data_IF_349311584647
#
_entry.id   IF_349311584647
#
_cell.length_a   1.000
_cell.length_b   1.000
_cell.length_c   1.000
_cell.angle_alpha   90.00
_cell.angle_beta   90.00
_cell.angle_gamma   90.00
#
_symmetry.space_group_name_H-M   'P 1'
#
loop_
_entity.id
_entity.type
_entity.pdbx_description
1 polymer ?
#
# COMPACT_ATOMS: atom_id res chain seq x y z
N UNK A 1 34.09 -2.63 4.36
CA UNK A 1 32.88 -3.64 3.97
C UNK A 1 31.62 -2.44 3.65
N UNK A 2 31.76 -2.26 2.41
CA UNK A 2 30.75 -0.72 1.93
C UNK A 2 29.41 -1.85 1.90
N UNK A 3 28.45 -1.36 2.34
CA UNK A 3 26.91 -2.41 2.70
C UNK A 3 26.21 -1.46 1.34
N UNK A 4 25.93 -1.93 0.61
CA UNK A 4 25.03 -1.96 -0.41
C UNK A 4 23.50 -1.60 0.30
N UNK A 5 23.37 -0.26 0.98
CA UNK A 5 22.30 -0.16 1.56
C UNK A 5 21.41 0.29 0.39
N UNK A 6 20.18 0.00 0.06
CA UNK A 6 19.41 0.26 -0.78
C UNK A 6 18.75 2.00 -0.35
N UNK A 7 18.13 2.63 -0.85
CA UNK A 7 17.33 3.54 -0.31
C UNK A 7 16.12 2.91 0.07
N UNK A 8 15.50 3.90 1.05
CA UNK A 8 14.20 3.54 1.66
C UNK A 8 13.09 3.19 0.76
N UNK A 9 12.52 2.40 0.54
CA UNK A 9 11.30 2.33 0.00
C UNK A 9 10.51 2.86 1.12
N UNK A 10 9.35 3.33 0.22
CA UNK A 10 7.96 4.28 0.91
C UNK A 10 6.61 3.70 0.35
N UNK A 11 5.46 3.26 1.04
CA UNK A 11 4.07 3.05 0.78
C UNK A 11 3.30 3.66 1.45
N UNK A 12 2.42 4.52 0.85
CA UNK A 12 1.71 5.98 1.15
C UNK A 12 0.07 5.21 1.09
N UNK A 13 -0.63 5.05 1.45
CA UNK A 13 -2.20 4.12 1.13
C UNK A 13 -2.99 5.68 1.71
N UNK A 14 -3.53 6.07 0.85
CA UNK A 14 -4.41 7.31 1.31
C UNK A 14 -5.91 7.32 0.88
N UNK A 15 -6.59 7.57 1.91
CA UNK A 15 -8.27 7.31 1.62
C UNK A 15 -8.82 8.65 0.76
N UNK A 16 -9.61 7.88 -0.48
CA UNK A 16 -10.12 8.96 -1.28
C UNK A 16 -11.62 7.45 -1.55
N UNK A 17 -11.83 7.45 -0.40
CA UNK A 17 -13.89 6.76 -0.51
C UNK A 17 -14.49 8.29 -0.97
N UNK A 18 -15.42 7.76 -2.08
CA UNK A 18 -15.97 8.90 -2.19
C UNK A 18 -17.24 9.16 -1.22
N UNK A 19 -17.73 8.36 -0.53
CA UNK A 19 -18.49 8.53 0.33
C UNK A 19 -18.32 9.13 1.71
N UNK A 20 -16.89 9.62 1.95
CA UNK A 20 -16.13 10.33 3.02
C UNK A 20 -15.93 9.25 3.99
N UNK A 21 -16.21 7.95 3.88
CA UNK A 21 -15.89 6.98 4.85
C UNK A 21 -14.77 6.74 5.78
N UNK A 22 -14.86 6.72 7.17
CA UNK A 22 -13.28 6.27 7.40
C UNK A 22 -13.22 4.93 6.88
N UNK A 23 -12.20 4.64 6.39
CA UNK A 23 -10.61 4.22 6.26
C UNK A 23 -10.24 2.76 7.31
N UNK A 24 -10.66 2.03 7.50
CA UNK A 24 -9.90 0.63 8.39
C UNK A 24 -9.00 0.30 7.27
N UNK A 25 -7.55 0.16 8.14
CA UNK A 25 -6.92 -0.89 7.46
C UNK A 25 -5.97 -1.41 8.34
N UNK A 26 -5.75 -2.81 7.69
CA UNK A 26 -4.84 -3.37 8.56
C UNK A 26 -3.54 -3.80 7.64
N UNK A 27 -1.78 -3.15 7.78
CA UNK A 27 -1.01 -3.89 6.86
C UNK A 27 0.08 -4.92 7.85
N UNK A 28 0.85 -6.10 6.48
CA UNK A 28 1.58 -6.56 7.43
C UNK A 28 2.21 -6.95 6.20
N UNK A 29 3.38 -7.47 6.56
CA UNK A 29 4.60 -8.31 5.84
C UNK A 29 4.92 -9.52 6.56
N UNK A 30 5.51 -10.36 6.03
CA UNK A 30 5.81 -11.25 6.45
C UNK A 30 6.61 -11.61 8.10
N UNK A 31 6.87 -10.53 8.25
CA UNK A 31 7.66 -10.66 9.49
C UNK A 31 7.15 -9.31 10.37
N UNK A 32 6.29 -8.67 10.13
CA UNK A 32 6.13 -7.37 10.71
C UNK A 32 4.61 -7.13 10.79
N UNK A 33 3.63 -6.91 11.91
CA UNK A 33 2.45 -6.83 11.70
C UNK A 33 2.17 -5.44 12.18
N UNK A 34 1.60 -4.11 10.92
CA UNK A 34 2.25 -2.74 11.51
C UNK A 34 0.22 -2.56 12.12
N UNK A 35 -0.35 -3.45 12.70
CA UNK A 35 -1.28 -3.20 13.45
C UNK A 35 -2.71 -2.43 12.52
N UNK A 36 -3.90 -2.15 13.24
CA UNK A 36 -4.88 -1.44 12.48
C UNK A 36 -4.76 -0.09 12.84
N UNK A 37 -5.23 0.93 11.62
CA UNK A 37 -5.46 2.00 11.60
C UNK A 37 -6.38 2.48 11.24
N UNK A 38 -7.05 3.45 11.90
CA UNK A 38 -8.31 4.35 11.23
C UNK A 38 -7.85 5.43 10.14
N UNK A 39 -8.36 5.65 8.62
CA UNK A 39 -7.71 6.53 7.97
C UNK A 39 -9.57 7.51 7.77
N UNK A 40 -8.88 8.93 8.35
CA UNK A 40 -10.16 9.99 7.79
C UNK A 40 -10.21 10.03 6.04
N UNK A 41 -10.83 10.64 5.46
CA UNK A 41 -10.81 11.41 4.01
C UNK A 41 -9.81 12.14 3.73
N UNK A 42 -8.79 11.97 3.15
CA UNK A 42 -7.77 12.61 2.72
C UNK A 42 -6.27 12.13 3.32
N UNK A 43 -6.72 11.22 4.90
CA UNK A 43 -5.36 11.31 5.56
C UNK A 43 -4.85 9.92 4.91
N UNK A 44 -3.35 9.89 5.45
CA UNK A 44 -2.50 9.00 4.37
C UNK A 44 -1.74 8.33 5.48
N UNK A 45 -2.03 6.99 5.35
CA UNK A 45 -0.93 5.93 6.42
C UNK A 45 0.51 5.86 5.34
N UNK A 46 1.50 6.01 6.39
CA UNK A 46 2.97 5.94 5.71
C UNK A 46 3.61 4.75 6.10
N UNK A 47 4.07 3.22 5.33
CA UNK A 47 5.09 2.56 5.69
C UNK A 47 6.19 2.76 4.86
N UNK A 48 7.13 2.80 5.26
CA UNK A 48 8.90 2.88 5.21
C UNK A 48 9.91 1.50 5.94
N UNK A 49 10.46 1.15 5.14
CA UNK A 49 11.15 -0.33 4.65
C UNK A 49 12.16 0.18 3.66
N UNK A 50 13.53 -0.82 4.63
CA UNK A 50 14.70 -1.18 3.67
C UNK A 50 14.04 -2.52 2.60
N UNK A 51 14.38 -2.92 1.48
CA UNK A 51 13.98 -3.66 0.58
C UNK A 51 15.14 -5.07 1.09
N UNK A 52 14.38 -5.92 0.63
CA UNK A 52 15.50 -7.22 0.92
C UNK A 52 16.06 -7.80 -0.34
N UNK A 53 17.36 -8.19 0.62
CA UNK A 53 18.47 -8.61 -0.69
C UNK A 53 17.92 -9.32 -1.59
N UNK A 54 17.29 -10.19 -0.80
CA UNK A 54 16.80 -11.17 -2.14
C UNK A 54 15.61 -11.12 -2.78
N UNK A 55 15.24 -9.77 -2.81
CA UNK A 55 13.69 -9.80 -3.64
C UNK A 55 12.22 -10.45 -2.90
N UNK A 56 12.41 -10.21 -1.96
CA UNK A 56 11.48 -11.02 -0.63
C UNK A 56 10.24 -9.78 0.30
N UNK A 57 10.75 -9.06 -0.35
CA UNK A 57 9.58 -7.82 0.65
C UNK A 57 8.37 -8.14 -0.29
N UNK A 58 7.10 -8.01 0.49
CA UNK A 58 5.63 -7.96 0.56
C UNK A 58 5.00 -7.62 1.51
N UNK A 59 4.47 -6.51 1.23
CA UNK A 59 3.48 -5.80 2.15
C UNK A 59 1.73 -6.12 1.46
N UNK A 60 0.58 -6.51 2.24
CA UNK A 60 -0.41 -6.85 1.74
C UNK A 60 -1.21 -5.78 3.23
N UNK A 61 -2.16 -5.32 2.75
CA UNK A 61 -3.48 -4.31 3.62
C UNK A 61 -4.81 -5.17 3.43
N UNK A 62 -5.31 -5.59 4.67
CA UNK A 62 -6.98 -5.30 4.67
C UNK A 62 -7.52 -4.08 4.30
N UNK A 63 -8.39 -4.14 3.96
CA UNK A 63 -9.47 -2.43 3.92
C UNK A 63 -11.24 -2.70 4.07
N UNK A 64 -11.58 -1.90 5.21
CA UNK A 64 -13.11 -2.03 5.15
C UNK A 64 -13.41 -0.44 5.45
N UNK A 65 -14.10 -0.71 4.90
CA UNK A 65 -15.33 1.38 5.31
C UNK A 65 -17.07 0.95 5.52
N UNK A 66 -17.21 1.30 6.56
CA UNK A 66 -18.94 1.18 7.07
C UNK A 66 -19.16 -0.41 6.72
N UNK A 67 -20.05 -0.94 6.53
CA UNK A 67 -20.20 -2.41 6.44
C UNK A 67 -19.87 -3.04 5.00
N UNK A 68 -18.75 -2.42 4.10
CA UNK A 68 -17.80 -3.38 3.12
C UNK A 68 -17.91 -4.98 3.68
N UNK A 69 -17.05 -5.77 3.23
CA UNK A 69 -16.71 -6.95 3.47
C UNK A 69 -15.41 -6.69 3.43
N UNK A 70 -14.32 -6.98 4.39
CA UNK A 70 -13.31 -7.28 4.37
C UNK A 70 -12.53 -7.55 2.66
N UNK A 71 -11.66 -6.66 2.08
CA UNK A 71 -10.95 -6.64 0.86
C UNK A 71 -9.61 -6.50 1.47
N UNK A 72 -8.82 -6.98 0.40
CA UNK A 72 -7.63 -7.28 0.75
C UNK A 72 -6.87 -6.82 -0.95
N UNK A 73 -5.48 -6.04 -0.56
CA UNK A 73 -4.35 -6.12 -1.64
C UNK A 73 -2.98 -6.37 -1.23
N UNK A 74 -2.09 -6.44 -2.36
CA UNK A 74 -0.61 -6.54 -1.98
C UNK A 74 -0.10 -4.95 -2.25
N UNK A 75 -0.18 -3.60 -1.17
CA UNK A 75 0.23 -2.86 -1.42
C UNK A 75 2.02 -2.16 -1.99
N UNK A 76 2.68 -3.35 -1.88
CA UNK A 76 3.94 -3.96 -2.56
C UNK A 76 4.51 -4.82 -2.36
N UNK A 77 4.83 -5.60 -3.45
CA UNK A 77 5.82 -6.09 -3.82
C UNK A 77 7.01 -6.19 -4.43
N UNK A 78 7.75 -6.65 -4.36
CA UNK A 78 9.50 -5.93 -4.05
C UNK A 78 9.74 -6.71 -5.96
N UNK A 79 9.37 -8.09 -6.18
CA UNK A 79 9.64 -8.31 -7.69
C UNK A 79 8.83 -7.81 -8.57
N UNK A 80 7.49 -6.60 -8.48
CA UNK A 80 6.79 -6.17 -9.06
C UNK A 80 6.98 -4.76 -9.30
N UNK A 81 7.58 -4.35 -8.14
CA UNK A 81 6.97 -2.82 -7.85
C UNK A 81 8.31 -1.86 -7.65
N UNK A 82 9.52 -2.71 -7.91
CA UNK A 82 10.56 -1.83 -7.52
C UNK A 82 11.23 -1.16 -8.42
N UNK A 83 10.95 -1.41 -9.69
CA UNK A 83 11.14 -0.49 -11.02
C UNK A 83 9.85 0.42 -11.41
N UNK A 84 8.18 0.53 -11.00
CA UNK A 84 7.35 0.93 -10.98
C UNK A 84 7.18 2.36 -10.59
N UNK A 85 7.64 2.46 -9.02
CA UNK A 85 7.20 3.48 -8.06
C UNK A 85 8.55 3.91 -7.83
N UNK A 86 9.60 4.00 -7.88
CA UNK A 86 10.98 5.07 -8.47
C UNK A 86 10.93 5.32 -6.82
N UNK A 87 10.77 4.32 -5.85
CA UNK A 87 10.88 4.03 -4.04
C UNK A 87 9.75 4.69 -3.71
N UNK A 88 8.62 5.46 -4.62
CA UNK A 88 7.10 5.78 -3.22
C UNK A 88 6.53 4.86 -3.91
N UNK A 89 5.59 4.40 -3.50
CA UNK A 89 4.45 3.67 -3.93
C UNK A 89 3.04 4.31 -3.61
N UNK A 90 3.09 5.07 -3.92
CA UNK A 90 1.33 5.89 -3.90
C UNK A 90 0.51 5.39 -3.92
N UNK A 91 -0.34 5.25 -3.03
CA UNK A 91 -1.54 4.55 -3.35
C UNK A 91 -3.23 5.31 -2.82
N UNK A 92 -4.42 5.47 -4.01
CA UNK A 92 -5.39 6.40 -3.42
C UNK A 92 -6.63 5.06 -3.27
N UNK A 93 -6.95 4.69 -2.65
CA UNK A 93 -8.16 3.86 -2.26
C UNK A 93 -9.62 4.32 -2.25
N UNK A 94 -10.12 3.69 -3.33
CA UNK A 94 -11.55 3.70 -4.11
C UNK A 94 -12.53 3.07 -3.84
N UNK A 95 -13.90 3.03 -3.94
CA UNK A 95 -14.71 1.85 -3.58
C UNK A 95 -14.27 0.57 -4.71
N UNK A 96 -14.21 0.95 -5.86
CA UNK A 96 -13.80 -0.01 -6.93
C UNK A 96 -12.34 -0.72 -6.78
N UNK A 97 -11.46 -0.21 -5.95
CA UNK A 97 -10.24 -0.61 -5.90
C UNK A 97 -9.44 0.30 -5.59
N UNK A 98 -7.79 -0.18 -5.11
CA UNK A 98 -6.68 0.76 -4.64
C UNK A 98 -6.54 1.04 -6.37
N UNK A 99 -5.82 2.90 -6.30
CA UNK A 99 -5.04 3.25 -7.79
C UNK A 99 -4.09 3.74 -7.20
N UNK A 100 -2.97 3.71 -8.21
CA UNK A 100 -2.21 4.67 -8.12
C UNK A 100 -1.60 5.03 -9.53
N UNK A 101 -0.21 5.68 -9.51
CA UNK A 101 0.16 6.37 -11.10
C UNK A 101 1.43 5.39 -10.95
N UNK A 102 1.26 4.71 -12.24
CA UNK A 102 2.62 4.11 -12.86
C UNK A 102 3.12 4.51 -13.84
N UNK A 103 4.50 5.25 -14.36
CA UNK A 103 5.02 5.95 -15.51
C UNK A 103 3.67 6.99 -16.10
N UNK A 104 3.44 7.69 -14.89
CA UNK A 104 2.26 8.93 -15.64
C UNK A 104 0.97 8.52 -15.86
N UNK A 105 0.93 7.13 -15.79
CA UNK A 105 -1.04 6.40 -16.12
C UNK A 105 -1.34 6.45 -14.78
N UNK A 106 -2.55 7.04 -14.10
CA UNK A 106 -3.52 6.01 -13.39
C UNK A 106 -3.94 4.78 -13.67
N UNK A 107 -3.79 3.77 -12.31
CA UNK A 107 -3.86 2.39 -13.01
C UNK A 107 -4.91 2.32 -11.73
N UNK A 108 -5.76 1.57 -11.84
CA UNK A 108 -6.57 0.86 -10.86
C UNK A 108 -6.52 -0.38 -10.85
N UNK A 109 -6.58 -0.96 -9.58
CA UNK A 109 -6.72 -2.37 -9.55
C UNK A 109 -7.92 -3.30 -8.93
N UNK A 110 -8.62 -4.44 -9.57
CA UNK A 110 -9.48 -5.30 -8.76
C UNK A 110 -8.98 -5.23 -7.11
N UNK A 111 -10.22 -5.19 -6.11
CA UNK A 111 -10.27 -6.09 -5.24
C UNK A 111 -9.37 -7.63 -4.86
N UNK A 112 -8.40 -7.96 -4.30
CA UNK A 112 -8.38 -9.45 -3.97
C UNK A 112 -9.41 -9.85 -2.81
N UNK A 113 -10.18 -11.26 -2.98
CA UNK A 113 -11.54 -11.40 -2.66
C UNK A 113 -10.65 -12.94 -2.24
#
# INVERSE_FOLDING_TARGET
>A
MLTLTWADTHVFITNSLEGKEDLHIHCKSKDDDLGPHVLRINQTFKITFEPNYFFGTLFFCSFQWGNCPFLYYDVYNQGKDYYKCDDDCTWYVHKDGPCRYEFQARKCYAWNT
#
